data_IF_481834530894
#
_entry.id   IF_481834530894
#
_cell.length_a   1.000
_cell.length_b   1.000
_cell.length_c   1.000
_cell.angle_alpha   90.00
_cell.angle_beta   90.00
_cell.angle_gamma   90.00
#
_symmetry.space_group_name_H-M   'P 1'
#
loop_
_entity.id
_entity.type
_entity.pdbx_description
1 polymer ?
#
# COMPACT_ATOMS: atom_id res chain seq x y z
N UNK A 1 -12.16 13.94 -5.78
CA UNK A 1 -12.51 14.19 -4.68
C UNK A 1 -13.51 13.57 -3.67
N UNK A 2 -14.12 12.87 -3.96
CA UNK A 2 -15.52 12.05 -3.77
C UNK A 2 -15.03 11.48 -2.41
N UNK A 3 -14.17 10.98 -2.54
CA UNK A 3 -13.84 9.92 -1.15
C UNK A 3 -13.00 10.38 0.62
N UNK A 4 -12.47 11.16 -0.15
CA UNK A 4 -12.15 12.15 1.19
C UNK A 4 -13.17 13.10 2.04
N UNK A 5 -13.77 12.97 1.48
CA UNK A 5 -14.87 14.22 1.86
C UNK A 5 -15.39 14.30 3.59
N UNK A 6 -15.46 12.82 4.34
CA UNK A 6 -15.82 12.65 5.28
C UNK A 6 -14.66 11.78 6.40
N UNK A 7 -13.70 12.40 5.85
CA UNK A 7 -11.97 12.01 6.80
C UNK A 7 -11.46 13.22 6.89
N UNK A 8 -11.22 12.56 8.44
CA UNK A 8 -9.96 14.11 8.62
C UNK A 8 -8.74 13.79 7.90
N UNK A 9 -7.96 15.19 7.88
CA UNK A 9 -6.91 15.77 6.91
C UNK A 9 -5.90 14.65 7.15
N UNK A 10 -6.29 14.07 8.35
CA UNK A 10 -4.82 12.90 8.41
C UNK A 10 -5.22 11.66 7.95
N UNK A 11 -6.59 11.37 7.67
CA UNK A 11 -7.34 9.81 7.50
C UNK A 11 -6.76 10.24 5.96
N UNK A 12 -7.05 11.12 4.85
CA UNK A 12 -6.95 11.23 3.63
C UNK A 12 -5.87 10.82 3.03
N UNK A 13 -5.99 9.77 1.93
CA UNK A 13 -5.04 9.34 0.73
C UNK A 13 -4.33 10.62 0.45
N UNK A 14 -3.34 10.90 0.67
CA UNK A 14 -2.32 12.15 0.01
C UNK A 14 -1.84 12.10 -1.17
N UNK A 15 -1.21 10.88 -1.19
CA UNK A 15 -0.31 10.40 -2.14
C UNK A 15 0.05 8.66 -2.21
N UNK A 16 0.08 8.45 -3.53
CA UNK A 16 -0.62 6.61 -3.82
C UNK A 16 0.84 6.48 -4.98
N UNK A 17 1.35 5.34 -4.86
CA UNK A 17 1.98 5.15 -5.84
C UNK A 17 1.75 3.50 -6.22
N UNK A 18 2.04 3.39 -7.93
CA UNK A 18 1.51 1.95 -8.42
C UNK A 18 2.47 1.05 -8.44
N UNK A 19 2.59 -0.30 -7.93
CA UNK A 19 3.01 -1.08 -8.53
C UNK A 19 2.60 -2.17 -9.60
N UNK A 20 3.64 -2.56 -10.45
CA UNK A 20 3.27 -3.25 -11.88
C UNK A 20 3.17 -4.23 -11.67
N UNK A 21 2.91 -5.69 -10.74
CA UNK A 21 2.24 -6.73 -9.94
C UNK A 21 1.28 -6.94 -9.13
N UNK A 22 0.33 -7.93 -9.21
CA UNK A 22 -0.88 -8.47 -8.62
C UNK A 22 -0.15 -8.91 -6.85
N UNK A 23 -1.05 -8.92 -6.18
CA UNK A 23 -0.19 -9.19 -4.46
C UNK A 23 -0.76 -10.93 -4.83
N UNK A 24 -0.06 -11.56 -4.90
CA UNK A 24 -0.51 -13.20 -4.86
C UNK A 24 -0.04 -13.65 -3.33
N UNK A 25 -1.03 -15.13 -3.26
CA UNK A 25 -0.39 -15.72 -1.89
C UNK A 25 0.70 -16.44 -2.24
N UNK A 26 1.37 -16.97 -3.23
CA UNK A 26 2.92 -17.49 -3.90
C UNK A 26 3.67 -16.39 -3.44
N UNK A 27 3.44 -15.19 -3.41
CA UNK A 27 4.27 -14.11 -3.47
C UNK A 27 4.82 -13.38 -2.26
N UNK A 28 4.01 -14.30 -1.28
CA UNK A 28 3.76 -14.11 -0.27
C UNK A 28 3.12 -12.57 0.30
N UNK A 29 2.71 -11.91 -0.40
CA UNK A 29 1.93 -10.98 -0.01
C UNK A 29 0.54 -10.77 0.72
N UNK A 30 -0.04 -11.91 0.29
CA UNK A 30 -1.34 -12.21 1.28
C UNK A 30 -0.86 -13.69 1.77
N UNK A 31 -2.06 -13.69 3.31
CA UNK A 31 -2.58 -15.24 3.76
C UNK A 31 -3.45 -16.18 2.44
N UNK A 32 -3.20 -17.17 3.03
CA UNK A 32 -4.36 -17.80 2.13
C UNK A 32 -5.58 -17.52 2.24
N UNK A 33 -5.82 -16.68 3.88
CA UNK A 33 -7.52 -16.51 3.77
C UNK A 33 -7.73 -15.18 2.77
N UNK A 34 -6.63 -15.03 2.06
CA UNK A 34 -6.65 -13.44 1.11
C UNK A 34 -6.74 -11.65 1.98
N UNK A 35 -5.55 -12.29 2.84
CA UNK A 35 -5.34 -10.92 3.96
C UNK A 35 -3.97 -10.86 3.53
N UNK A 36 -3.97 -9.30 3.34
CA UNK A 36 -2.67 -8.73 3.21
C UNK A 36 -1.51 -8.60 4.20
N UNK A 37 -0.62 -9.07 3.91
CA UNK A 37 0.75 -9.18 4.60
C UNK A 37 1.42 -8.10 4.95
N UNK A 38 1.31 -6.99 5.92
CA UNK A 38 1.75 -5.60 5.40
C UNK A 38 3.57 -5.94 5.24
N UNK A 39 3.81 -6.53 6.84
CA UNK A 39 5.40 -6.89 6.52
C UNK A 39 6.20 -7.42 5.45
N UNK A 40 5.76 -8.41 4.59
CA UNK A 40 6.47 -8.37 2.92
C UNK A 40 6.25 -7.56 2.15
N UNK A 41 4.97 -7.15 2.32
CA UNK A 41 4.51 -5.63 1.30
C UNK A 41 5.27 -4.67 1.34
N UNK A 42 5.63 -4.68 2.55
CA UNK A 42 6.12 -2.97 3.09
C UNK A 42 7.81 -3.42 2.86
N UNK A 43 9.09 -4.69 2.96
CA UNK A 43 10.17 -4.95 2.69
C UNK A 43 10.37 -4.98 1.15
N UNK A 44 9.64 -6.21 0.13
CA UNK A 44 9.55 -5.62 -1.37
C UNK A 44 9.33 -4.40 -1.71
N UNK A 45 8.42 -3.56 -1.48
CA UNK A 45 8.43 -2.19 -1.85
C UNK A 45 9.24 -1.15 -1.22
N UNK A 46 9.59 -1.21 -0.77
CA UNK A 46 10.57 -0.15 0.55
C UNK A 46 10.91 0.75 -0.14
N UNK A 47 11.76 1.23 -1.39
CA UNK A 47 12.05 1.79 -2.10
C UNK A 47 11.01 2.90 -2.25
N UNK A 48 9.96 2.16 -3.16
CA UNK A 48 8.56 2.73 -3.76
C UNK A 48 8.19 3.51 -2.20
N UNK A 49 8.07 2.94 -0.76
CA UNK A 49 7.25 3.69 0.58
C UNK A 49 8.28 5.07 0.55
N UNK A 50 9.54 4.59 0.72
CA UNK A 50 10.55 5.87 0.70
C UNK A 50 9.94 6.82 -0.48
N UNK A 51 10.19 6.75 -1.63
CA UNK A 51 9.71 7.64 -2.51
C UNK A 51 8.32 8.36 -2.19
N UNK A 52 7.74 7.70 -2.05
CA UNK A 52 6.19 8.35 -0.98
C UNK A 52 6.35 9.34 -0.13
N UNK A 53 7.43 9.13 0.76
CA UNK A 53 8.09 10.15 2.05
C UNK A 53 8.85 11.22 1.55
N UNK A 54 10.05 10.84 0.58
CA UNK A 54 10.99 11.78 0.17
C UNK A 54 10.53 13.08 -0.45
N UNK A 55 8.96 12.87 -1.60
CA UNK A 55 8.46 13.62 -2.03
C UNK A 55 7.24 14.70 -0.99
#
# INVERSE_FOLDING_TARGET
NHYNKGFGDWETIKKFELIPGEWSIEGGEMTPTLKLKRKPILAKYSALVERIYRS
#
